data_IF_451345346474
#
_entry.id   IF_451345346474
#
_cell.length_a   1.000
_cell.length_b   1.000
_cell.length_c   1.000
_cell.angle_alpha   90.00
_cell.angle_beta   90.00
_cell.angle_gamma   90.00
#
_symmetry.space_group_name_H-M   'P 1'
#
loop_
_entity.id
_entity.type
_entity.pdbx_description
1 polymer ?
#
# COMPACT_ATOMS: atom_id res chain seq x y z
N UNK A 1 -6.15 -8.53 11.14
CA UNK A 1 -7.11 -7.64 9.94
C UNK A 1 -6.31 -6.52 9.46
N UNK A 2 -6.23 -6.46 8.06
CA UNK A 2 -5.31 -5.33 7.76
C UNK A 2 -5.31 -3.46 7.93
N UNK A 3 -6.62 -2.96 8.64
CA UNK A 3 -6.87 -1.70 8.27
C UNK A 3 -6.47 -1.61 10.26
N UNK A 4 -6.51 -2.85 11.23
CA UNK A 4 -6.19 -2.67 12.27
C UNK A 4 -4.70 -2.45 12.65
N UNK A 5 -4.15 -3.35 11.58
CA UNK A 5 -2.06 -3.55 11.64
C UNK A 5 -1.87 -2.15 10.96
N UNK A 6 -2.23 -1.96 10.09
CA UNK A 6 -1.69 -0.44 9.22
C UNK A 6 -2.02 0.60 10.16
N UNK A 7 -3.43 0.69 11.11
CA UNK A 7 -3.57 1.41 11.77
C UNK A 7 -2.35 1.83 13.49
N UNK A 8 -2.19 0.48 13.87
CA UNK A 8 -1.49 -0.12 14.71
C UNK A 8 0.04 0.66 14.67
N UNK A 9 0.78 0.50 13.33
CA UNK A 9 1.99 0.85 12.92
C UNK A 9 2.16 2.85 12.68
N UNK A 10 0.91 3.27 11.83
CA UNK A 10 1.35 4.84 11.97
C UNK A 10 1.14 5.16 13.36
N UNK A 11 0.43 4.70 13.99
CA UNK A 11 0.49 5.47 15.42
C UNK A 11 1.39 5.32 16.39
N UNK A 12 2.52 4.58 16.09
CA UNK A 12 3.91 4.45 16.28
C UNK A 12 4.58 5.89 16.37
N UNK A 13 3.79 6.47 14.97
CA UNK A 13 4.14 7.92 14.49
C UNK A 13 5.88 7.77 13.54
N UNK A 14 6.15 6.47 12.84
CA UNK A 14 7.08 6.34 12.08
C UNK A 14 7.33 7.85 11.40
N UNK A 15 8.51 8.28 11.60
CA UNK A 15 9.21 9.18 10.52
C UNK A 15 9.41 9.37 9.03
N UNK A 16 8.67 9.65 8.01
CA UNK A 16 9.06 9.33 6.49
C UNK A 16 10.96 9.82 6.52
N UNK A 17 10.92 8.44 6.20
CA UNK A 17 12.94 8.23 5.87
C UNK A 17 12.92 7.04 4.30
N UNK A 18 13.64 7.52 3.54
CA UNK A 18 13.65 6.66 2.61
C UNK A 18 15.22 6.04 2.84
N UNK A 19 15.37 5.16 3.25
CA UNK A 19 16.43 4.22 3.16
C UNK A 19 16.74 3.00 2.69
N UNK A 20 17.90 2.27 2.80
CA UNK A 20 18.00 1.20 2.89
C UNK A 20 18.54 -0.02 3.91
N UNK A 21 18.04 -0.79 4.27
CA UNK A 21 18.28 -1.77 5.18
C UNK A 21 18.67 -2.89 5.32
N UNK A 22 19.52 -3.32 5.80
CA UNK A 22 19.96 -4.97 5.58
C UNK A 22 18.65 -5.78 6.35
N UNK A 23 18.36 -6.79 6.01
CA UNK A 23 17.15 -7.39 6.38
C UNK A 23 16.04 -7.09 6.23
N UNK A 24 16.07 -5.58 5.28
CA UNK A 24 15.09 -5.34 4.27
C UNK A 24 13.88 -3.95 5.50
N UNK A 25 13.78 -4.75 6.66
CA UNK A 25 12.75 -3.66 7.72
C UNK A 25 13.39 -2.78 8.47
N UNK A 26 12.97 -1.46 8.38
CA UNK A 26 13.17 -0.33 9.09
C UNK A 26 12.96 -0.53 10.34
N UNK A 27 14.03 0.33 11.62
CA UNK A 27 13.71 0.71 12.74
C UNK A 27 12.22 1.06 12.98
N UNK A 28 11.82 1.10 14.30
CA UNK A 28 10.70 1.63 14.75
C UNK A 28 9.97 2.85 14.20
N UNK A 29 10.91 3.75 14.22
CA UNK A 29 10.68 5.39 14.34
C UNK A 29 10.97 5.79 12.84
N UNK A 30 11.18 4.99 11.90
CA UNK A 30 11.29 5.56 10.17
C UNK A 30 10.50 4.29 9.82
N UNK A 31 10.48 4.86 8.45
CA UNK A 31 9.63 4.45 7.10
C UNK A 31 9.00 5.19 5.88
N UNK A 32 8.48 4.51 5.25
CA UNK A 32 7.89 5.00 3.98
C UNK A 32 6.63 4.30 3.83
N UNK A 33 5.86 4.79 2.74
CA UNK A 33 4.54 4.22 2.15
C UNK A 33 4.57 2.92 2.22
N UNK A 34 5.06 2.12 1.52
CA UNK A 34 5.34 0.39 1.53
C UNK A 34 5.62 -0.06 2.91
N UNK A 35 5.58 0.79 3.94
CA UNK A 35 6.22 0.01 5.00
C UNK A 35 4.73 -0.21 5.93
N UNK A 36 3.79 0.50 5.84
CA UNK A 36 2.11 0.54 6.13
C UNK A 36 1.52 -0.49 5.47
N UNK A 37 1.88 -1.04 4.43
CA UNK A 37 1.42 -2.19 3.67
C UNK A 37 1.99 -3.42 4.25
N UNK A 38 3.06 -3.94 4.48
CA UNK A 38 3.10 -4.68 4.87
C UNK A 38 3.35 -5.28 6.23
N UNK A 39 3.66 -3.83 7.52
CA UNK A 39 2.43 -3.69 8.50
C UNK A 39 1.13 -4.63 8.55
N UNK A 40 0.38 -4.28 7.61
CA UNK A 40 -1.26 -3.99 7.50
C UNK A 40 -1.45 -5.57 7.12
N UNK A 41 -0.08 -6.55 6.10
CA UNK A 41 -0.43 -7.55 5.73
C UNK A 41 0.22 -8.80 6.84
N UNK A 42 1.04 -8.24 7.89
CA UNK A 42 1.63 -9.33 8.31
C UNK A 42 0.90 -9.22 9.53
N UNK A 43 -0.22 -8.09 10.03
CA UNK A 43 -1.06 -8.01 10.96
C UNK A 43 -2.53 -9.01 10.72
N UNK A 44 -2.78 -9.27 8.95
CA UNK A 44 -3.43 -10.29 8.60
C UNK A 44 -2.92 -11.82 8.17
N UNK A 45 -1.85 -11.83 8.78
CA UNK A 45 -1.40 -13.16 8.90
C UNK A 45 -0.52 -13.65 7.44
N UNK A 46 -0.44 -12.29 6.51
CA UNK A 46 0.60 -12.52 5.50
C UNK A 46 2.15 -12.21 5.42
N UNK A 47 2.70 -13.22 5.14
CA UNK A 47 4.36 -12.33 4.31
C UNK A 47 4.53 -11.67 3.53
N UNK A 48 4.02 -10.82 3.36
CA UNK A 48 4.63 -9.80 2.14
C UNK A 48 6.02 -9.88 1.24
N UNK A 49 6.67 -10.08 2.22
CA UNK A 49 7.57 -9.70 1.66
C UNK A 49 7.92 -10.92 1.12
N UNK A 50 8.00 -12.39 1.41
CA UNK A 50 8.16 -13.61 1.16
C UNK A 50 7.12 -13.90 -0.22
N UNK A 51 6.06 -13.40 0.02
CA UNK A 51 4.74 -14.02 -1.32
C UNK A 51 5.65 -12.96 -2.32
N UNK A 52 6.04 -11.67 -2.30
CA UNK A 52 6.67 -10.95 -3.84
C UNK A 52 8.38 -11.66 -3.84
N UNK A 53 9.01 -11.76 -3.02
CA UNK A 53 10.13 -12.64 -3.26
C UNK A 53 9.69 -14.38 -4.54
N UNK A 54 8.93 -14.89 -3.87
CA UNK A 54 8.56 -15.84 -4.48
C UNK A 54 7.97 -15.37 -6.20
N UNK A 55 7.06 -14.62 -6.31
CA UNK A 55 6.93 -14.28 -7.67
C UNK A 55 7.65 -13.33 -8.32
N UNK A 56 8.39 -12.52 -7.85
CA UNK A 56 9.43 -12.71 -8.66
C UNK A 56 10.57 -13.33 -9.22
N UNK A 57 10.73 -14.31 -7.89
CA UNK A 57 11.91 -15.05 -8.36
C UNK A 57 11.13 -16.05 -9.60
N UNK A 58 9.90 -16.35 -9.85
CA UNK A 58 8.97 -17.27 -11.02
C UNK A 58 8.52 -16.38 -12.10
N UNK A 59 8.73 -14.92 -11.83
CA UNK A 59 8.04 -14.29 -13.16
C UNK A 59 9.05 -13.10 -13.60
N UNK A 60 10.28 -12.98 -13.33
CA UNK A 60 11.59 -12.04 -13.32
C UNK A 60 10.77 -10.66 -14.20
N UNK A 61 10.52 -11.33 -15.55
CA UNK A 61 10.53 -10.61 -16.47
C UNK A 61 9.04 -9.63 -16.72
N UNK A 62 8.51 -9.99 -15.53
CA UNK A 62 7.12 -8.86 -15.40
C UNK A 62 7.59 -7.98 -14.32
N UNK A 63 8.55 -7.36 -13.56
CA UNK A 63 9.45 -6.81 -12.74
C UNK A 63 10.22 -6.23 -13.45
N UNK A 64 10.17 -4.59 -14.17
CA UNK A 64 11.45 -3.90 -14.67
C UNK A 64 12.23 -3.52 -13.48
N UNK A 65 11.76 -3.29 -12.15
CA UNK A 65 12.61 -2.65 -11.74
C UNK A 65 13.72 -3.32 -10.96
N UNK A 66 13.38 -4.07 -10.43
CA UNK A 66 14.38 -5.67 -10.44
C UNK A 66 15.56 -6.05 -11.33
N UNK A 67 15.25 -5.29 -12.45
CA UNK A 67 16.43 -5.36 -13.62
C UNK A 67 16.74 -6.46 -14.14
N UNK A 68 16.33 -8.16 -12.85
CA UNK A 68 17.09 -9.23 -13.70
C UNK A 68 18.22 -9.46 -12.35
N UNK A 69 17.98 -8.66 -11.13
CA UNK A 69 19.01 -9.32 -9.92
C UNK A 69 17.83 -8.70 -8.54
N UNK A 70 16.78 -9.45 -8.20
CA UNK A 70 16.42 -9.58 -7.39
C UNK A 70 16.99 -9.10 -5.95
N UNK A 71 16.10 -8.24 -4.81
CA UNK A 71 17.04 -7.79 -3.82
C UNK A 71 16.13 -8.16 -2.94
N UNK A 72 16.13 -8.81 -2.25
CA UNK A 72 14.57 -9.44 -1.67
C UNK A 72 14.50 -8.03 -0.31
N UNK A 73 15.91 -7.58 0.34
CA UNK A 73 15.66 -6.21 1.34
C UNK A 73 14.88 -5.04 0.77
N UNK A 74 14.44 -5.16 -0.31
CA UNK A 74 14.21 -3.54 -0.86
C UNK A 74 12.75 -3.84 -2.05
N UNK A 75 12.59 -5.04 -2.46
CA UNK A 75 11.80 -5.06 -3.49
C UNK A 75 9.86 -4.88 -3.27
N UNK A 76 10.25 -6.04 -2.07
CA UNK A 76 8.80 -5.02 -1.41
C UNK A 76 8.68 -3.65 -0.63
N UNK A 77 9.36 -3.34 -0.82
CA UNK A 77 9.46 -1.72 -0.69
C UNK A 77 9.03 -0.96 -1.51
N UNK A 78 9.18 -1.62 -2.36
CA UNK A 78 8.97 -0.72 -4.24
C UNK A 78 7.63 -0.34 -4.82
N UNK A 79 6.99 0.77 -4.71
CA UNK A 79 5.67 0.80 -5.27
C UNK A 79 5.44 0.11 -6.37
N UNK A 80 6.44 0.65 -7.52
CA UNK A 80 6.25 0.00 -8.59
C UNK A 80 6.40 -1.77 -8.74
N UNK A 81 7.15 -2.51 -7.82
CA UNK A 81 6.88 -4.13 -7.53
C UNK A 81 5.77 -4.24 -6.88
N UNK A 82 5.62 -3.64 -5.83
CA UNK A 82 4.24 -4.11 -5.54
C UNK A 82 2.60 -3.60 -6.13
N UNK A 83 2.74 -2.92 -7.30
CA UNK A 83 1.82 -2.71 -8.27
C UNK A 83 1.53 -3.86 -8.81
N UNK A 84 2.80 -4.58 -9.28
CA UNK A 84 2.93 -5.80 -10.36
C UNK A 84 2.29 -6.92 -9.49
N UNK A 85 2.36 -6.60 -8.32
CA UNK A 85 2.49 -7.93 -7.27
C UNK A 85 0.78 -7.92 -7.20
N UNK A 86 0.31 -7.13 -6.85
CA UNK A 86 -0.91 -6.53 -6.39
C UNK A 86 -2.26 -6.99 -8.17
N UNK A 87 -1.79 -6.99 -8.83
CA UNK A 87 -2.31 -7.12 -10.36
C UNK A 87 -2.66 -8.55 -10.45
N UNK A 88 -1.30 -9.25 -10.26
CA UNK A 88 -1.72 -10.74 -10.27
C UNK A 88 -1.78 -11.64 -8.87
N UNK A 89 -2.32 -10.94 -8.07
CA UNK A 89 -2.22 -11.45 -6.51
C UNK A 89 -3.92 -11.36 -6.18
N UNK A 90 -4.50 -10.02 -6.46
CA UNK A 90 -5.50 -9.41 -5.66
C UNK A 90 -6.53 -9.35 -6.88
N UNK A 91 -7.75 -8.55 -6.20
CA UNK A 91 -8.65 -8.32 -7.18
C UNK A 91 -8.93 -7.29 -7.79
N UNK A 92 -8.64 -6.74 -8.69
CA UNK A 92 -9.09 -5.41 -9.55
C UNK A 92 -9.98 -5.05 -9.35
N UNK A 93 -10.54 -3.18 -8.42
CA UNK A 93 -11.42 -2.95 -8.49
C UNK A 93 -11.50 -1.53 -9.13
N UNK A 94 -12.90 -0.83 -9.08
CA UNK A 94 -13.28 0.39 -9.94
C UNK A 94 -11.86 1.12 -9.53
N UNK A 95 -11.77 2.12 -10.14
CA UNK A 95 -10.59 3.51 -9.89
C UNK A 95 -11.88 4.65 -9.89
N UNK A 96 -12.83 4.49 -10.34
CA UNK A 96 -13.71 6.02 -10.16
C UNK A 96 -14.16 5.93 -8.59
N UNK A 97 -14.40 7.21 -8.28
CA UNK A 97 -14.97 7.61 -7.04
C UNK A 97 -15.68 8.84 -7.25
N UNK A 98 -17.27 8.52 -6.58
CA UNK A 98 -18.23 9.68 -6.93
C UNK A 98 -18.92 9.93 -4.71
N UNK A 99 -18.38 11.16 -4.64
CA UNK A 99 -18.71 11.36 -3.45
C UNK A 99 -20.42 11.01 -3.20
N UNK A 100 -21.12 11.09 -2.37
CA UNK A 100 -22.04 11.10 -1.60
C UNK A 100 -22.82 9.79 -2.73
N UNK A 101 -22.30 9.18 -3.71
CA UNK A 101 -22.95 8.02 -4.03
C UNK A 101 -22.26 6.25 -3.50
N UNK A 102 -23.28 6.08 -2.54
CA UNK A 102 -23.42 4.80 -1.70
C UNK A 102 -22.72 3.46 -2.70
N UNK A 103 -23.07 3.32 -3.63
CA UNK A 103 -23.49 2.46 -4.54
C UNK A 103 -21.80 2.42 -5.23
N UNK A 104 -21.15 3.31 -5.57
CA UNK A 104 -19.95 3.34 -6.16
C UNK A 104 -19.10 3.08 -5.00
N UNK A 105 -19.47 3.74 -3.96
CA UNK A 105 -18.47 3.55 -2.39
C UNK A 105 -18.46 2.30 -1.70
N UNK A 106 -19.65 1.41 -1.89
CA UNK A 106 -19.57 0.09 -1.62
C UNK A 106 -18.37 -0.52 -2.13
N UNK A 107 -17.62 -0.37 -3.44
CA UNK A 107 -16.50 -0.87 -3.70
C UNK A 107 -15.32 -0.66 -3.40
N UNK A 108 -15.20 0.79 -2.57
CA UNK A 108 -14.07 1.33 -1.41
C UNK A 108 -13.88 0.67 -0.56
N UNK A 109 -13.41 -0.34 0.10
CA UNK A 109 -13.48 -1.02 1.86
C UNK A 109 -11.94 -0.74 2.35
N UNK A 110 -12.35 -0.60 3.81
CA UNK A 110 -11.17 -0.82 4.49
C UNK A 110 -10.15 -1.91 4.29
N UNK A 111 -9.35 -1.92 4.00
CA UNK A 111 -8.05 -2.80 4.04
C UNK A 111 -7.81 -3.06 2.25
N UNK A 112 -8.76 -2.52 1.78
CA UNK A 112 -8.57 -2.11 -0.12
C UNK A 112 -6.51 -1.40 -0.20
N UNK A 113 -6.04 -1.66 -1.11
CA UNK A 113 -4.62 -1.02 -1.85
C UNK A 113 -4.89 -0.46 -2.46
N UNK A 114 -4.77 1.05 -2.19
CA UNK A 114 -4.25 1.76 -3.48
C UNK A 114 -2.98 2.63 -3.80
N UNK A 115 -2.99 2.37 -4.80
CA UNK A 115 -1.80 3.09 -5.53
C UNK A 115 -1.56 3.93 -6.19
N UNK A 116 -1.11 5.24 -6.88
CA UNK A 116 -0.92 6.84 -7.21
C UNK A 116 0.58 6.53 -7.90
N UNK A 117 0.16 6.85 -9.02
CA UNK A 117 1.19 6.88 -10.08
C UNK A 117 1.95 8.08 -10.11
N UNK A 118 2.35 8.63 -11.20
CA UNK A 118 3.57 9.42 -11.61
C UNK A 118 2.61 11.16 -11.77
N UNK A 119 3.37 12.24 -10.92
CA UNK A 119 4.77 12.35 -10.32
C UNK A 119 5.19 12.00 -9.10
N UNK A 120 4.60 11.56 -8.49
CA UNK A 120 4.28 11.41 -7.01
C UNK A 120 3.81 9.96 -6.51
N UNK A 121 4.68 8.81 -6.84
CA UNK A 121 4.20 7.65 -6.61
C UNK A 121 4.01 7.57 -5.16
N UNK A 122 3.11 6.61 -4.85
CA UNK A 122 2.23 6.12 -3.07
C UNK A 122 1.64 5.32 -3.38
N UNK A 123 1.47 4.47 -2.29
CA UNK A 123 0.92 3.22 -2.14
C UNK A 123 -0.01 3.54 -0.29
N UNK A 124 -0.70 2.94 -0.46
CA UNK A 124 -1.47 3.36 1.27
C UNK A 124 -2.48 2.25 1.36
N UNK A 125 -3.14 1.72 2.44
CA UNK A 125 -4.69 1.23 2.79
C UNK A 125 -6.03 2.13 2.57
N UNK A 126 -6.60 1.98 1.87
CA UNK A 126 -8.11 2.06 2.70
C UNK A 126 -8.53 1.85 4.31
N UNK A 127 -9.00 3.52 4.28
CA UNK A 127 -9.88 3.45 5.81
C UNK A 127 -11.37 2.91 5.70
N UNK A 128 -11.16 2.18 7.26
CA UNK A 128 -13.22 2.14 7.27
C UNK A 128 -13.38 3.81 7.73
N UNK A 129 -12.25 4.59 8.42
CA UNK A 129 -12.85 5.70 8.84
C UNK A 129 -13.00 6.34 7.12
N UNK A 130 -14.17 7.53 6.82
CA UNK A 130 -14.76 7.88 5.88
C UNK A 130 -15.52 9.42 6.33
N UNK A 131 -14.92 10.19 5.52
CA UNK A 131 -15.61 11.88 5.30
C UNK A 131 -16.96 11.59 5.48
N UNK A 132 -17.93 12.93 5.72
CA UNK A 132 -19.35 12.82 5.51
C UNK A 132 -19.86 12.73 4.02
N UNK A 133 -19.00 12.84 3.10
CA UNK A 133 -19.39 11.72 1.57
C UNK A 133 -19.29 10.54 1.37
N UNK A 134 -18.94 9.95 2.44
CA UNK A 134 -18.73 8.76 2.10
C UNK A 134 -17.55 8.05 1.73
N UNK A 135 -16.16 9.04 1.15
CA UNK A 135 -14.97 9.23 0.42
C UNK A 135 -14.23 8.51 1.36
N UNK A 136 -13.68 7.57 1.73
CA UNK A 136 -12.30 6.70 2.77
C UNK A 136 -11.29 7.79 2.49
N UNK A 137 -10.74 7.82 3.74
CA UNK A 137 -9.22 8.42 4.59
C UNK A 137 -8.43 7.13 4.25
N UNK A 138 -6.90 7.33 3.96
CA UNK A 138 -6.19 6.98 3.96
C UNK A 138 -5.28 6.50 4.65
N UNK A 139 -4.59 5.37 5.15
CA UNK A 139 -3.87 5.19 6.15
C UNK A 139 -2.11 5.23 5.11
N UNK A 140 -1.53 5.99 5.68
CA UNK A 140 0.04 5.91 4.53
C UNK A 140 1.08 6.98 5.39
N UNK A 141 1.62 6.70 4.82
CA UNK A 141 3.56 7.47 5.11
C UNK A 141 4.29 8.18 4.18
N UNK A 142 3.76 9.59 4.02
CA UNK A 142 4.14 10.43 2.88
C UNK A 142 4.95 11.75 3.51
N UNK A 143 5.33 11.89 4.73
CA UNK A 143 5.88 12.90 5.52
C UNK A 143 4.86 13.78 6.33
N UNK A 144 5.31 14.39 7.32
CA UNK A 144 6.59 14.03 8.08
C UNK A 144 6.65 12.94 8.62
N UNK A 145 5.55 12.67 9.41
CA UNK A 145 5.26 11.15 9.65
C UNK A 145 4.03 10.68 9.23
N UNK A 146 3.60 9.18 9.80
CA UNK A 146 2.84 8.06 9.00
C UNK A 146 1.44 8.53 9.42
N UNK A 147 0.13 8.88 8.77
CA UNK A 147 -0.91 9.07 9.02
C UNK A 147 -2.35 8.69 8.53
N UNK A 148 -3.28 9.15 8.86
CA UNK A 148 -4.61 8.55 8.97
C UNK A 148 -5.17 9.88 8.07
N UNK A 149 -5.41 9.90 6.63
CA UNK A 149 -5.70 11.18 6.08
C UNK A 149 -6.70 11.33 5.33
N UNK A 150 -7.27 12.24 4.49
CA UNK A 150 -8.17 12.93 4.26
C UNK A 150 -7.27 13.19 2.43
N UNK A 151 -6.68 11.89 1.57
CA UNK A 151 -5.82 12.53 0.82
C UNK A 151 -6.10 11.06 -0.32
N UNK A 152 -7.20 11.07 -0.57
CA UNK A 152 -8.21 9.75 -1.58
C UNK A 152 -7.81 10.52 -2.79
N UNK A 153 -8.53 11.59 -2.69
CA UNK A 153 -9.21 12.71 -3.74
C UNK A 153 -7.77 13.72 -3.72
N UNK A 154 -7.32 14.11 -2.79
CA UNK A 154 -6.20 15.19 -2.72
C UNK A 154 -4.83 15.15 -3.35
N UNK A 155 -4.64 13.39 -3.39
CA UNK A 155 -2.80 13.46 -3.94
C UNK A 155 -2.85 14.10 -5.27
N UNK A 156 -1.37 14.54 -5.62
CA UNK A 156 -1.50 15.39 -6.52
C UNK A 156 -1.00 14.52 -8.04
N UNK A 157 -1.30 12.96 -7.39
CA UNK A 157 -1.24 12.31 -8.91
C UNK A 157 -2.13 11.49 -8.41
N UNK A 158 -2.37 10.26 -10.13
CA UNK A 158 -3.56 9.59 -10.50
C UNK A 158 -3.70 8.67 -9.38
N UNK A 159 -4.47 7.97 -9.33
CA UNK A 159 -4.91 6.54 -9.12
C UNK A 159 -4.94 5.78 -10.14
N UNK A 160 -3.75 4.83 -10.20
CA UNK A 160 -3.74 3.62 -11.44
C UNK A 160 -3.50 2.69 -10.56
N UNK A 161 -4.14 2.25 -9.51
CA UNK A 161 -4.65 1.02 -8.97
C UNK A 161 -5.21 0.60 -7.76
N UNK A 162 -6.41 -0.13 -7.77
CA UNK A 162 -7.21 -0.16 -6.35
C UNK A 162 -7.54 -1.88 -6.47
N UNK A 163 -7.15 -2.30 -5.35
CA UNK A 163 -6.76 -3.50 -4.81
C UNK A 163 -7.24 -3.99 -3.58
N UNK A 164 -7.97 -5.32 -3.58
CA UNK A 164 -8.55 -6.01 -2.56
C UNK A 164 -7.88 -7.67 -2.57
N UNK A 165 -7.13 -7.45 -1.27
CA UNK A 165 -6.11 -9.36 -1.68
C UNK A 165 -7.59 -9.73 -1.05
N UNK A 166 -6.97 -10.96 -1.20
CA UNK A 166 -8.01 -12.36 -0.60
C UNK A 166 -7.94 -12.10 0.82
N UNK A 167 -9.19 -12.51 1.54
CA UNK A 167 -8.92 -12.66 3.11
C UNK A 167 -8.33 -14.80 3.43
N UNK A 168 -7.90 -14.20 4.37
CA UNK A 168 -7.29 -16.16 5.38
C UNK A 168 -8.33 -16.36 5.79
#
# INVERSE_FOLDING_TARGET
>A
DMVQGARIYINTKPRYKDAYYDGGYPPPEEGVCTDVIWQAFQAAGYDLKKMLDEDIKNNLECYPRVAGKADPNIDFRRVQNLHIFFKRHASELTLEIKPGDPENLKAWQGGDIVIFGHPLEHIAIVSNQRRSDGIPMLLHNAGPYATEADVLLRWSSPIIGHYRFPKS
#
